data_IF_133345917532
#
_entry.id   IF_133345917532
#
_cell.length_a   1.000
_cell.length_b   1.000
_cell.length_c   1.000
_cell.angle_alpha   90.00
_cell.angle_beta   90.00
_cell.angle_gamma   90.00
#
_symmetry.space_group_name_H-M   'P 1'
#
loop_
_entity.id
_entity.type
_entity.pdbx_description
1 polymer ?
#
# COMPACT_ATOMS: atom_id res chain seq x y z
N UNK A 1 11.17 9.95 -27.38
CA UNK A 1 10.01 10.40 -26.79
C UNK A 1 9.69 10.86 -25.13
N UNK A 2 9.78 11.71 -25.23
CA UNK A 2 9.29 12.58 -23.34
C UNK A 2 8.54 11.80 -22.88
N UNK A 3 8.43 11.00 -22.04
CA UNK A 3 7.33 9.98 -21.67
C UNK A 3 6.83 10.93 -20.27
N UNK A 4 5.33 11.63 -20.51
CA UNK A 4 4.55 11.65 -19.33
C UNK A 4 4.33 11.54 -18.00
N UNK A 5 4.08 11.86 -16.61
CA UNK A 5 3.83 11.22 -15.94
C UNK A 5 2.03 10.83 -15.46
N UNK A 6 1.62 9.69 -15.03
CA UNK A 6 0.48 9.65 -14.83
C UNK A 6 -0.23 10.99 -14.45
N UNK A 7 -1.57 10.80 -15.12
CA UNK A 7 -2.31 12.28 -14.38
C UNK A 7 -1.75 13.51 -14.77
N UNK A 8 -0.75 13.44 -15.99
CA UNK A 8 -0.60 14.65 -16.68
C UNK A 8 -1.80 15.10 -17.99
N UNK A 9 -2.26 14.13 -18.26
CA UNK A 9 -3.67 14.70 -19.24
C UNK A 9 -4.83 15.30 -18.41
N UNK A 10 -4.47 15.66 -16.78
CA UNK A 10 -5.52 15.71 -16.52
C UNK A 10 -5.75 17.23 -15.96
N UNK A 11 -6.63 18.39 -16.01
CA UNK A 11 -6.45 19.52 -15.52
C UNK A 11 -5.64 19.76 -13.93
N UNK A 12 -5.08 21.04 -13.32
CA UNK A 12 -4.68 20.57 -12.32
C UNK A 12 -5.87 21.07 -11.02
N UNK A 13 -6.81 21.17 -11.41
CA UNK A 13 -7.64 21.18 -10.27
C UNK A 13 -8.50 20.15 -10.35
N UNK A 14 -8.50 18.73 -11.58
CA UNK A 14 -9.32 17.51 -10.99
C UNK A 14 -7.58 16.70 -10.75
N UNK A 15 -6.36 17.05 -10.68
CA UNK A 15 -5.53 16.25 -10.03
C UNK A 15 -5.56 16.65 -8.44
N UNK A 16 -6.15 18.00 -8.22
CA UNK A 16 -6.30 18.40 -6.47
C UNK A 16 -7.21 17.38 -6.22
N UNK A 17 -8.44 17.74 -6.89
CA UNK A 17 -9.85 16.84 -6.38
C UNK A 17 -9.35 15.28 -6.08
N UNK A 18 -8.88 14.66 -7.37
CA UNK A 18 -8.07 13.49 -7.13
C UNK A 18 -6.83 13.35 -5.77
N UNK A 19 -6.11 14.13 -5.73
CA UNK A 19 -4.91 14.16 -4.56
C UNK A 19 -6.10 14.20 -3.18
N UNK A 20 -7.03 14.92 -2.98
CA UNK A 20 -7.85 15.01 -1.90
C UNK A 20 -8.54 13.57 -1.35
N UNK A 21 -9.45 13.16 -2.91
CA UNK A 21 -9.89 11.77 -2.86
C UNK A 21 -9.34 10.74 -2.60
N UNK A 22 -7.86 10.71 -2.70
CA UNK A 22 -6.75 9.30 -2.55
C UNK A 22 -6.32 10.05 -0.82
N UNK A 23 -6.11 10.76 0.41
CA UNK A 23 -5.65 11.11 0.99
C UNK A 23 -6.73 10.88 1.84
N UNK A 24 -8.70 11.15 1.45
CA UNK A 24 -9.56 10.85 2.36
C UNK A 24 -9.74 9.23 2.30
N UNK A 25 -9.47 8.35 1.11
CA UNK A 25 -9.39 6.79 0.68
C UNK A 25 -8.02 6.34 1.75
N UNK A 26 -7.38 7.07 1.96
CA UNK A 26 -6.28 6.28 2.82
C UNK A 26 -6.50 7.10 4.23
N UNK A 27 -7.17 7.74 4.63
CA UNK A 27 -7.42 8.14 6.19
C UNK A 27 -8.63 6.67 6.55
N UNK A 28 -9.55 6.89 5.23
CA UNK A 28 -10.70 6.25 5.87
C UNK A 28 -10.29 4.83 5.70
N UNK A 29 -9.13 4.47 4.98
CA UNK A 29 -8.99 2.87 4.63
C UNK A 29 -8.26 2.26 5.69
N UNK A 30 -7.25 3.13 6.16
CA UNK A 30 -7.07 3.07 7.25
C UNK A 30 -7.73 3.13 8.59
N UNK A 31 -8.67 4.12 8.81
CA UNK A 31 -9.16 3.85 9.76
C UNK A 31 -10.33 2.32 9.95
N UNK A 32 -10.83 1.77 8.73
CA UNK A 32 -11.96 1.07 8.85
C UNK A 32 -11.11 -0.31 9.05
N UNK A 33 -9.77 0.00 8.34
CA UNK A 33 -8.59 -1.82 8.75
C UNK A 33 -8.55 -1.97 9.81
N UNK A 34 -7.79 -0.39 10.85
CA UNK A 34 -7.94 -0.74 12.33
C UNK A 34 -9.43 -1.19 12.89
N UNK A 35 -10.33 -0.69 12.52
CA UNK A 35 -11.76 -1.07 12.99
C UNK A 35 -12.01 -2.84 13.23
N UNK A 36 -11.62 -3.10 11.80
CA UNK A 36 -11.47 -4.43 11.75
C UNK A 36 -10.60 -6.01 12.30
N UNK A 37 -9.42 -5.20 12.38
CA UNK A 37 -8.28 -5.96 13.15
C UNK A 37 -8.00 -5.89 14.63
N UNK A 38 -9.43 -5.10 14.85
CA UNK A 38 -9.59 -5.28 16.64
C UNK A 38 -10.55 -6.50 17.10
N UNK A 39 -9.80 -7.49 18.06
CA UNK A 39 -10.63 -8.36 18.33
C UNK A 39 -12.13 -8.27 18.92
N UNK A 40 -12.89 -9.00 18.28
CA UNK A 40 -14.97 -8.94 18.81
C UNK A 40 -14.67 -9.33 20.11
N UNK A 41 -14.96 -8.01 20.94
CA UNK A 41 -14.84 -8.08 22.31
C UNK A 41 -15.90 -9.28 22.94
N UNK A 42 -17.05 -9.18 21.83
CA UNK A 42 -18.28 -10.35 22.33
C UNK A 42 -17.80 -12.03 21.98
N UNK A 43 -16.71 -12.08 21.09
CA UNK A 43 -16.74 -13.47 20.69
C UNK A 43 -15.15 -13.96 21.80
N UNK A 44 -14.03 -12.78 22.23
CA UNK A 44 -13.27 -12.69 23.14
C UNK A 44 -14.07 -13.07 24.82
N UNK A 45 -14.75 -12.33 25.03
CA UNK A 45 -15.55 -12.62 26.41
C UNK A 45 -16.58 -14.04 26.38
N UNK A 46 -16.84 -14.67 25.15
CA UNK A 46 -17.86 -15.92 25.03
C UNK A 46 -17.32 -17.25 24.58
N UNK A 47 -15.93 -16.66 23.83
CA UNK A 47 -14.97 -18.26 22.83
C UNK A 47 -13.66 -18.35 23.62
N UNK A 48 -13.46 -16.93 24.38
CA UNK A 48 -11.39 -17.14 24.57
C UNK A 48 -11.02 -16.26 22.92
N UNK A 49 -11.21 -16.20 22.13
CA UNK A 49 -10.86 -16.12 20.80
C UNK A 49 -10.67 -14.47 20.73
N UNK A 50 -9.67 -14.06 21.64
CA UNK A 50 -9.15 -12.64 22.05
C UNK A 50 -8.23 -12.00 21.14
N UNK A 51 -8.08 -12.53 19.47
CA UNK A 51 -6.98 -12.06 18.57
C UNK A 51 -6.66 -11.29 17.93
N UNK A 52 -6.23 -10.45 18.04
CA UNK A 52 -6.21 -8.87 17.33
C UNK A 52 -5.32 -9.26 15.72
N UNK A 53 -5.83 -9.26 14.83
CA UNK A 53 -5.60 -9.08 13.42
C UNK A 53 -4.43 -7.96 13.35
N UNK A 54 -3.14 -8.27 12.96
CA UNK A 54 -2.39 -7.31 12.15
C UNK A 54 -1.90 -7.79 10.87
N UNK A 55 -1.82 -6.76 10.56
CA UNK A 55 -1.99 -7.35 8.42
C UNK A 55 -0.39 -7.24 8.19
N UNK A 56 0.17 -6.13 8.84
CA UNK A 56 1.77 -6.17 8.69
C UNK A 56 2.10 -7.35 9.15
N UNK A 57 2.20 -8.33 10.34
CA UNK A 57 2.44 -9.47 10.76
C UNK A 57 1.83 -10.93 9.45
N UNK A 58 1.10 -10.44 8.60
CA UNK A 58 0.56 -11.15 8.02
C UNK A 58 1.60 -11.32 6.91
N UNK A 59 1.69 -9.67 6.24
CA UNK A 59 2.44 -9.37 5.75
C UNK A 59 3.96 -9.73 5.35
N UNK A 60 4.63 -10.22 6.66
CA UNK A 60 6.00 -11.05 6.66
C UNK A 60 5.77 -12.20 7.11
N UNK A 61 4.63 -12.80 7.72
CA UNK A 61 4.53 -14.53 7.29
C UNK A 61 5.18 -15.32 6.49
N UNK A 62 6.37 -15.22 6.17
CA UNK A 62 7.16 -15.65 5.12
C UNK A 62 7.21 -17.00 5.22
N UNK A 63 7.19 -17.67 6.38
CA UNK A 63 7.69 -18.87 6.75
C UNK A 63 6.39 -19.66 7.62
N UNK A 64 6.24 -20.74 7.61
CA UNK A 64 5.52 -21.83 8.12
C UNK A 64 5.60 -21.65 9.55
N UNK A 65 6.59 -21.36 10.55
CA UNK A 65 7.00 -21.29 11.52
C UNK A 65 6.17 -19.26 12.16
N UNK A 66 6.48 -18.96 11.23
CA UNK A 66 5.82 -17.15 11.08
C UNK A 66 4.47 -17.09 11.05
N UNK A 67 4.15 -18.12 10.42
CA UNK A 67 2.88 -18.58 9.90
C UNK A 67 1.50 -19.27 10.91
N UNK A 68 2.26 -20.44 11.66
CA UNK A 68 1.91 -21.28 12.48
C UNK A 68 0.77 -20.26 13.73
N UNK A 69 0.57 -19.07 14.18
CA UNK A 69 0.10 -18.74 14.85
C UNK A 69 -1.33 -18.40 14.09
N UNK A 70 -1.44 -18.33 12.99
CA UNK A 70 -2.55 -18.18 12.04
C UNK A 70 -3.34 -18.78 11.76
N UNK A 71 -2.46 -19.87 11.43
CA UNK A 71 -3.47 -21.73 11.73
C UNK A 71 -4.55 -22.22 13.01
N UNK A 72 -4.29 -21.48 13.90
CA UNK A 72 -4.86 -21.56 14.87
C UNK A 72 -6.49 -20.56 15.47
N UNK A 73 -5.98 -19.52 14.03
CA UNK A 73 -7.12 -18.46 13.96
C UNK A 73 -8.80 -19.49 13.49
N UNK A 74 -9.70 -18.72 14.49
CA UNK A 74 -11.11 -19.35 14.15
C UNK A 74 -11.44 -18.62 13.00
N UNK A 75 -12.12 -19.05 12.13
CA UNK A 75 -13.05 -19.27 11.30
C UNK A 75 -13.78 -17.62 11.34
N UNK A 76 -14.33 -17.02 12.38
CA UNK A 76 -14.64 -15.83 12.81
C UNK A 76 -13.06 -14.79 12.38
N UNK A 77 -12.39 -14.93 13.01
CA UNK A 77 -11.22 -14.04 12.87
C UNK A 77 -10.52 -14.12 11.46
N UNK A 78 -10.45 -15.12 10.98
CA UNK A 78 -10.31 -15.42 9.11
C UNK A 78 -11.08 -14.91 8.18
N UNK A 79 -12.19 -14.51 9.05
CA UNK A 79 -13.29 -13.79 7.89
C UNK A 79 -13.26 -12.27 7.99
N UNK A 80 -12.83 -11.92 9.24
CA UNK A 80 -12.33 -10.47 9.87
C UNK A 80 -11.19 -10.32 8.45
N UNK A 81 -10.19 -10.95 8.97
CA UNK A 81 -9.16 -10.95 7.94
C UNK A 81 -9.53 -10.67 6.51
N UNK A 82 -9.92 -11.45 5.95
CA UNK A 82 -10.35 -11.37 4.32
C UNK A 82 -11.38 -9.88 4.78
N UNK A 83 -11.75 -9.47 4.79
CA UNK A 83 -13.26 -8.13 4.76
C UNK A 83 -11.67 -7.20 5.28
N UNK A 84 -10.96 -6.85 6.09
CA UNK A 84 -9.97 -5.92 6.00
C UNK A 84 -9.24 -6.18 4.55
N UNK A 85 -8.42 -7.39 4.45
CA UNK A 85 -7.40 -7.72 2.97
C UNK A 85 -8.95 -6.87 1.77
N UNK A 86 -9.90 -6.88 1.81
CA UNK A 86 -10.73 -6.45 0.96
C UNK A 86 -10.71 -4.61 0.85
N UNK A 87 -11.18 -4.59 1.98
CA UNK A 87 -11.10 -2.95 2.71
C UNK A 87 -9.77 -1.86 1.73
N UNK A 88 -8.28 -2.79 2.54
CA UNK A 88 -7.33 -2.41 1.84
C UNK A 88 -7.51 -2.60 0.13
N UNK A 89 -7.49 -3.43 -0.28
CA UNK A 89 -7.16 -3.66 -1.99
C UNK A 89 -8.28 -2.29 -2.17
N UNK A 90 -9.37 -2.04 -2.09
CA UNK A 90 -11.01 -1.30 -2.78
C UNK A 90 -10.56 -0.08 -2.23
N UNK A 91 -9.92 0.68 -1.27
CA UNK A 91 -9.79 1.61 -0.45
C UNK A 91 -8.67 2.57 -0.26
N UNK A 92 -8.11 1.37 0.50
CA UNK A 92 -6.48 2.33 0.92
C UNK A 92 -5.38 1.92 -0.30
N UNK A 93 -5.08 1.38 -1.12
CA UNK A 93 -4.33 0.62 -2.49
C UNK A 93 -4.68 1.58 -3.42
N UNK A 94 -6.02 2.03 -4.21
CA UNK A 94 -6.33 3.38 -4.61
C UNK A 94 -5.66 4.71 -4.27
N UNK A 95 -6.06 4.78 -2.81
CA UNK A 95 -6.50 5.95 -2.18
C UNK A 95 -4.55 6.47 -1.97
N UNK A 96 -3.42 5.87 -1.54
CA UNK A 96 -2.59 5.84 -2.00
C UNK A 96 -1.66 5.99 -3.04
N UNK A 97 -2.10 5.23 -4.14
CA UNK A 97 -1.40 5.36 -5.69
C UNK A 97 -1.78 6.76 -6.21
N UNK A 98 -3.03 7.09 -5.63
CA UNK A 98 -3.17 8.56 -6.08
C UNK A 98 -2.21 9.35 -5.81
N UNK A 99 -2.62 9.06 -4.02
CA UNK A 99 -1.57 10.32 -3.29
C UNK A 99 0.09 10.25 -4.03
N UNK A 100 0.74 9.12 -3.74
CA UNK A 100 2.16 9.65 -4.19
C UNK A 100 2.34 9.53 -5.91
N UNK A 101 1.39 8.53 -6.78
CA UNK A 101 1.63 8.96 -8.15
C UNK A 101 1.29 10.42 -8.83
N UNK A 102 0.53 11.30 -7.69
CA UNK A 102 0.27 12.67 -8.12
C UNK A 102 1.15 13.55 -7.52
N UNK A 103 1.70 12.92 -6.28
CA UNK A 103 2.88 13.65 -5.86
C UNK A 103 4.37 13.74 -6.05
N UNK A 104 4.62 12.11 -6.84
CA UNK A 104 5.95 12.17 -7.28
C UNK A 104 5.80 12.30 -9.16
N UNK A 105 4.63 12.78 -9.49
CA UNK A 105 4.50 13.31 -10.88
C UNK A 105 4.54 15.29 -10.68
N UNK A 106 4.34 15.31 -9.74
CA UNK A 106 3.81 16.91 -9.42
C UNK A 106 5.94 17.11 -9.00
N UNK A 107 6.43 16.63 -8.45
CA UNK A 107 8.03 16.63 -8.46
C UNK A 107 8.34 16.96 -9.13
N UNK A 108 7.98 15.82 -10.84
CA UNK A 108 8.88 15.65 -11.69
C UNK A 108 8.56 16.71 -12.54
N UNK A 109 7.57 17.41 -12.61
CA UNK A 109 6.94 18.55 -13.39
C UNK A 109 7.84 19.62 -12.75
N UNK A 110 8.23 19.89 -11.84
CA UNK A 110 9.42 21.26 -11.02
C UNK A 110 10.54 20.93 -11.30
N UNK A 111 11.24 20.01 -11.62
CA UNK A 111 12.62 19.49 -11.80
C UNK A 111 12.94 20.23 -13.07
N UNK A 112 13.83 21.28 -13.63
CA UNK A 112 14.62 21.47 -14.51
C UNK A 112 15.48 20.57 -15.67
N UNK A 113 15.95 19.84 -14.20
CA UNK A 113 17.52 18.66 -15.22
C UNK A 113 16.41 17.19 -15.35
N UNK A 114 16.71 17.28 -16.58
CA UNK A 114 16.02 16.18 -17.32
C UNK A 114 16.17 15.20 -16.76
N UNK A 115 17.43 14.83 -15.96
CA UNK A 115 17.30 13.19 -15.64
C UNK A 115 16.86 12.97 -14.67
N UNK A 116 16.67 14.10 -13.38
CA UNK A 116 15.97 13.81 -12.56
C UNK A 116 14.44 13.93 -13.03
N UNK A 117 14.02 15.19 -13.99
CA UNK A 117 12.12 14.65 -14.30
C UNK A 117 12.05 13.33 -15.03
N UNK A 118 13.23 13.07 -15.75
CA UNK A 118 13.04 11.33 -16.15
C UNK A 118 12.76 10.43 -14.86
N UNK A 119 13.94 10.79 -14.03
CA UNK A 119 13.75 9.85 -12.99
C UNK A 119 12.02 9.84 -11.80
N UNK A 120 11.78 11.17 -11.87
CA UNK A 120 10.46 10.82 -11.06
C UNK A 120 9.44 10.64 -11.90
N UNK A 121 9.08 10.82 -13.43
CA UNK A 121 8.48 10.05 -13.99
C UNK A 121 8.17 8.81 -14.07
N UNK A 122 9.72 7.92 -14.24
CA UNK A 122 9.93 6.83 -13.51
C UNK A 122 8.98 6.15 -12.38
N UNK A 123 9.09 7.10 -11.32
CA UNK A 123 8.95 6.81 -10.29
C UNK A 123 7.69 6.47 -10.36
N UNK A 124 6.99 7.93 -10.19
CA UNK A 124 5.24 8.24 -10.72
C UNK A 124 4.78 6.75 -11.07
N UNK A 125 4.90 6.39 -12.32
CA UNK A 125 4.57 5.03 -13.19
C UNK A 125 4.46 3.92 -12.09
N UNK A 126 6.19 3.62 -10.96
CA UNK A 126 6.31 2.93 -10.37
C UNK A 126 5.35 2.91 -9.15
N UNK A 127 4.49 3.68 -8.90
CA UNK A 127 3.65 3.46 -7.66
C UNK A 127 2.14 2.64 -8.19
N UNK A 128 2.13 3.02 -9.62
CA UNK A 128 0.85 1.57 -10.20
C UNK A 128 1.47 0.41 -9.66
N UNK A 129 2.89 0.00 -10.45
CA UNK A 129 3.61 -1.07 -10.09
C UNK A 129 3.20 -1.51 -8.59
N UNK A 130 3.22 -0.56 -7.79
CA UNK A 130 3.31 -0.54 -6.03
C UNK A 130 2.53 -1.48 -5.67
N UNK A 131 1.38 -0.86 -6.41
CA UNK A 131 -0.27 -0.71 -5.72
C UNK A 131 -1.03 -2.45 -6.62
N UNK A 132 -0.37 -2.63 -8.12
CA UNK A 132 -0.98 -3.73 -8.31
C UNK A 132 -0.11 -4.95 -7.67
N UNK A 133 1.45 -4.81 -6.61
CA UNK A 133 2.35 -5.50 -6.32
C UNK A 133 1.01 -5.56 -4.46
N UNK A 134 0.24 -5.04 -4.41
CA UNK A 134 -0.25 -4.79 -2.94
C UNK A 134 -1.43 -5.77 -3.47
N UNK A 135 -2.18 -5.36 -4.26
CA UNK A 135 -3.41 -6.30 -5.13
C UNK A 135 -3.10 -8.04 -4.93
N UNK A 136 -1.43 -8.27 -5.68
CA UNK A 136 -1.14 -9.68 -5.63
C UNK A 136 -1.02 -10.15 -4.08
N UNK A 137 -0.02 -9.52 -3.11
CA UNK A 137 -0.01 -9.45 -2.00
C UNK A 137 -1.61 -9.87 -1.55
N UNK A 138 -2.32 -9.32 -1.48
CA UNK A 138 -3.66 -9.52 -0.54
C UNK A 138 -4.40 -10.70 -1.54
N UNK A 139 -4.60 -11.26 -2.11
CA UNK A 139 -4.36 -12.43 -3.03
C UNK A 139 -3.64 -13.62 -2.11
N UNK A 140 -2.48 -13.15 -2.14
CA UNK A 140 -1.75 -14.33 -1.85
C UNK A 140 -2.03 -14.61 -0.28
N UNK A 141 -1.97 -12.93 0.61
CA UNK A 141 -2.57 -13.80 2.13
C UNK A 141 -3.94 -14.25 1.99
N UNK A 142 -5.06 -14.14 1.27
CA UNK A 142 -6.25 -14.76 0.94
C UNK A 142 -6.03 -16.14 0.74
N UNK A 143 -4.82 -16.43 -0.01
CA UNK A 143 -5.00 -17.63 -0.35
C UNK A 143 -4.12 -18.44 0.90
N UNK A 144 -2.97 -18.08 1.33
CA UNK A 144 -2.58 -18.63 2.54
C UNK A 144 -3.39 -18.78 4.18
N UNK A 145 -4.56 -17.77 4.05
CA UNK A 145 -5.75 -18.07 4.88
C UNK A 145 -6.62 -19.32 4.61
N UNK A 146 -6.66 -19.74 3.20
CA UNK A 146 -7.18 -20.70 3.63
C UNK A 146 -6.95 -21.54 3.24
N UNK A 147 -5.82 -22.03 2.57
CA UNK A 147 -4.45 -22.84 2.02
C UNK A 147 -2.97 -22.97 2.04
N UNK A 148 -2.53 -22.80 3.18
CA UNK A 148 -1.08 -22.15 3.75
C UNK A 148 -0.19 -23.31 2.78
N UNK A 149 0.51 -22.84 1.95
CA UNK A 149 1.87 -23.71 1.44
C UNK A 149 3.17 -22.90 1.19
N UNK A 150 4.10 -23.63 1.24
CA UNK A 150 5.64 -23.12 1.27
C UNK A 150 5.54 -22.19 -0.55
N UNK A 151 5.06 -22.70 -1.53
CA UNK A 151 5.46 -21.96 -2.81
C UNK A 151 4.26 -20.70 -2.85
N UNK A 152 3.30 -20.15 -2.02
CA UNK A 152 2.20 -19.18 -1.26
C UNK A 152 3.22 -18.45 -0.46
N UNK A 153 3.76 -19.16 0.54
CA UNK A 153 4.72 -18.02 1.71
C UNK A 153 5.60 -17.44 1.06
N UNK A 154 6.26 -18.55 0.00
CA UNK A 154 7.27 -17.61 -0.93
C UNK A 154 7.13 -16.68 -2.21
N UNK A 155 5.87 -16.58 -2.31
CA UNK A 155 5.79 -15.61 -3.37
C UNK A 155 5.04 -14.30 -2.96
N UNK A 156 4.21 -14.89 -1.86
CA UNK A 156 4.09 -13.67 -0.76
C UNK A 156 5.53 -12.97 -0.23
N UNK A 157 6.44 -13.14 -0.06
CA UNK A 157 7.60 -12.98 0.52
C UNK A 157 8.04 -11.75 -0.41
N UNK A 158 8.13 -12.54 -2.03
CA UNK A 158 8.77 -11.36 -3.04
C UNK A 158 7.99 -10.06 -3.31
N UNK A 159 6.73 -10.60 -3.37
CA UNK A 159 5.58 -9.52 -3.98
C UNK A 159 5.45 -8.45 -2.61
N UNK A 160 5.71 -9.00 -1.26
CA UNK A 160 5.84 -7.71 -0.40
C UNK A 160 7.08 -6.82 -0.21
N UNK A 161 8.32 -7.72 -0.47
CA UNK A 161 9.70 -6.83 -0.64
C UNK A 161 9.70 -6.01 -1.67
N UNK A 162 8.75 -6.32 -2.82
CA UNK A 162 8.46 -5.38 -4.24
C UNK A 162 7.90 -4.53 -3.57
N UNK A 163 6.45 -4.27 -3.23
CA UNK A 163 5.86 -3.78 -2.62
C UNK A 163 6.56 -2.22 -1.79
N UNK A 164 7.14 -3.01 -0.77
CA UNK A 164 7.43 -2.34 -0.18
C UNK A 164 8.70 -1.11 -0.34
N UNK A 165 9.75 -1.81 -1.06
CA UNK A 165 10.17 -1.12 -1.72
C UNK A 165 10.12 0.01 -2.54
N UNK A 166 9.48 -0.09 -3.69
CA UNK A 166 8.33 0.75 -4.59
C UNK A 166 7.62 1.78 -3.76
N UNK A 167 7.01 1.79 -2.65
CA UNK A 167 6.77 2.25 -1.62
C UNK A 167 7.58 3.31 -1.14
N UNK A 168 8.63 3.00 -0.88
CA UNK A 168 9.46 3.61 0.08
C UNK A 168 10.41 4.60 -0.33
N UNK A 169 10.81 4.05 -1.63
CA UNK A 169 11.50 5.17 -2.75
C UNK A 169 10.39 6.19 -3.33
N UNK A 170 9.01 5.68 -3.48
CA UNK A 170 8.16 7.09 -4.07
C UNK A 170 7.78 7.82 -3.05
N UNK A 171 7.83 7.24 -1.66
CA UNK A 171 8.06 8.64 -0.34
C UNK A 171 9.33 9.36 0.10
N UNK A 172 10.27 8.31 -0.38
CA UNK A 172 11.59 9.37 -0.44
C UNK A 172 11.74 10.47 -1.65
N UNK A 173 11.46 9.97 -2.61
CA UNK A 173 11.43 10.71 -3.62
C UNK A 173 10.37 11.96 -3.81
N UNK A 174 9.21 11.60 -2.75
CA UNK A 174 8.15 12.47 -3.00
C UNK A 174 8.61 13.45 -1.96
N UNK A 175 8.91 13.09 -0.83
CA UNK A 175 9.55 14.13 0.48
C UNK A 175 10.85 15.06 0.30
N UNK A 176 11.89 14.71 -0.54
CA UNK A 176 13.08 14.87 -1.33
C UNK A 176 12.99 15.88 -1.86
N UNK A 177 12.34 15.69 -3.36
CA UNK A 177 12.33 16.50 -4.65
C UNK A 177 11.77 17.94 -3.76
N UNK A 178 10.50 18.45 -2.91
CA UNK A 178 10.84 19.63 -2.26
C UNK A 178 11.84 20.07 -1.76
N UNK A 179 12.61 19.61 -1.09
CA UNK A 179 13.26 20.12 0.39
C UNK A 179 14.80 20.41 -0.88
N UNK A 180 14.95 19.15 -1.52
CA UNK A 180 16.26 19.57 -2.23
C UNK A 180 16.06 21.75 -3.54
N UNK A 181 15.12 21.55 -3.30
CA UNK A 181 14.46 22.76 -3.97
C UNK A 181 15.31 24.05 -3.23
N UNK A 182 14.19 23.93 -1.73
CA UNK A 182 14.88 24.65 -0.48
C UNK A 182 16.14 24.99 -0.34
N UNK A 183 16.97 23.37 0.07
CA UNK A 183 17.95 23.84 0.11
C UNK A 183 19.37 24.28 -0.77
N UNK A 184 18.66 24.07 -1.84
CA UNK A 184 19.94 24.37 -3.11
C UNK A 184 19.38 25.71 -3.63
N UNK A 185 18.80 26.51 -3.02
CA UNK A 185 18.15 28.05 -3.02
C UNK A 185 17.54 28.35 -4.76
N UNK A 186 16.95 27.06 -5.59
CA UNK A 186 16.35 27.24 -6.79
C UNK A 186 15.35 27.56 -6.42
N UNK A 187 15.13 29.05 -6.49
CA UNK A 187 13.43 29.30 -6.50
C UNK A 187 12.65 29.31 -7.97
#
# INVERSE_FOLDING_TARGET
MDSKPPFEFLGPLVRFILFWVGVALVIGGSSTIDKMQQPDLEACRKQGDCVQISQVALEFAWSEDAYAPVKAWSEATRKRAIEALRADSWILVPGYVLVLGILCGAAARRDDQRSYRRFGIAISWLVFVAGAADLAENTLIGMALERPSGAVLSGLAVVTLIKWMLVIIAMIYASLAPLSRWVLGRN
#
